data_IF_340774405457
#
_entry.id   IF_340774405457
#
_cell.length_a   1.000
_cell.length_b   1.000
_cell.length_c   1.000
_cell.angle_alpha   90.00
_cell.angle_beta   90.00
_cell.angle_gamma   90.00
#
_symmetry.space_group_name_H-M   'P 1'
#
loop_
_entity.id
_entity.type
_entity.pdbx_description
1 polymer ?
#
# COMPACT_ATOMS: atom_id res chain seq x y z
N UNK A 1 -21.16 0.09 -16.20
CA UNK A 1 -20.68 -0.18 -15.21
C UNK A 1 -21.20 -0.22 -14.00
N UNK A 2 -20.55 -1.20 -13.03
CA UNK A 2 -20.49 -0.57 -11.52
C UNK A 2 -19.03 -0.09 -11.10
N UNK A 3 -19.20 1.10 -9.85
CA UNK A 3 -18.16 1.77 -9.99
C UNK A 3 -17.40 1.29 -9.07
N UNK A 4 -15.87 1.10 -9.19
CA UNK A 4 -14.88 0.54 -7.98
C UNK A 4 -15.06 0.98 -6.43
N UNK A 5 -14.87 0.71 -5.84
CA UNK A 5 -15.10 1.33 -4.03
C UNK A 5 -13.42 1.22 -3.55
N UNK A 6 -13.18 2.28 -2.93
CA UNK A 6 -11.93 2.65 -2.42
C UNK A 6 -12.12 3.28 -1.06
N UNK A 7 -11.16 2.72 0.03
CA UNK A 7 -11.38 3.37 1.21
C UNK A 7 -10.09 3.83 1.46
N UNK A 8 -10.09 5.15 2.08
CA UNK A 8 -8.07 5.61 2.13
C UNK A 8 -8.39 5.50 4.13
N UNK A 9 -7.53 4.80 4.36
CA UNK A 9 -7.11 4.68 5.74
C UNK A 9 -5.91 5.64 6.35
N UNK A 10 -6.09 6.64 7.00
CA UNK A 10 -4.89 7.37 7.53
C UNK A 10 -4.73 7.50 9.15
N UNK A 11 -3.18 7.66 9.40
CA UNK A 11 -3.21 7.44 10.48
C UNK A 11 -1.66 6.93 11.38
N UNK A 12 -0.85 7.70 12.61
CA UNK A 12 0.11 7.37 13.13
C UNK A 12 0.52 6.04 13.05
N UNK A 13 1.99 5.59 12.77
CA UNK A 13 2.69 4.60 13.04
C UNK A 13 1.96 3.71 13.92
N UNK A 14 1.94 2.59 13.88
CA UNK A 14 0.97 1.91 15.03
C UNK A 14 -0.29 2.32 15.53
N UNK A 15 -0.77 3.57 14.75
CA UNK A 15 -2.30 3.32 15.31
C UNK A 15 -3.39 2.44 14.82
N UNK A 16 -3.13 1.52 15.25
CA UNK A 16 -3.88 0.47 14.66
C UNK A 16 -4.67 0.02 13.53
N UNK A 17 -4.17 0.85 12.13
CA UNK A 17 -4.82 0.69 11.19
C UNK A 17 -5.11 -0.20 10.71
N UNK A 18 -4.12 -1.69 10.82
CA UNK A 18 -3.88 -2.89 10.16
C UNK A 18 -5.34 -3.51 10.75
N UNK A 19 -5.28 -3.40 12.39
CA UNK A 19 -6.22 -3.98 13.51
C UNK A 19 -7.42 -3.54 12.41
N UNK A 20 -7.71 -2.28 12.27
CA UNK A 20 -8.98 -1.58 11.76
C UNK A 20 -9.72 -2.29 10.87
N UNK A 21 -8.58 -2.50 9.46
CA UNK A 21 -8.55 -3.37 8.03
C UNK A 21 -9.32 -4.45 8.51
N UNK A 22 -8.26 -5.28 9.24
CA UNK A 22 -8.78 -6.79 9.72
C UNK A 22 -10.35 -6.95 9.85
N UNK A 23 -10.74 -6.42 10.96
CA UNK A 23 -12.43 -6.12 11.62
C UNK A 23 -13.23 -5.46 10.46
N UNK A 24 -13.28 -4.66 9.87
CA UNK A 24 -13.80 -4.09 8.75
C UNK A 24 -13.82 -5.54 7.67
N UNK A 25 -13.09 -6.15 7.21
CA UNK A 25 -12.87 -7.00 5.89
C UNK A 25 -13.36 -8.41 6.50
N UNK A 26 -13.39 -9.07 7.92
CA UNK A 26 -14.25 -9.75 8.64
C UNK A 26 -15.66 -9.59 9.07
N UNK A 27 -16.34 -7.82 8.83
CA UNK A 27 -17.83 -7.76 8.77
C UNK A 27 -17.81 -7.73 7.40
N UNK A 28 -17.28 -7.11 6.21
CA UNK A 28 -17.82 -7.02 4.96
C UNK A 28 -18.65 -8.04 4.33
N UNK A 29 -19.71 -7.65 3.94
CA UNK A 29 -20.76 -8.41 2.73
C UNK A 29 -20.16 -8.98 1.16
N UNK A 30 -19.01 -7.96 1.29
CA UNK A 30 -18.04 -8.06 -0.39
C UNK A 30 -16.68 -8.17 0.01
N UNK A 31 -15.82 -8.54 -1.34
CA UNK A 31 -14.33 -8.73 -0.94
C UNK A 31 -13.63 -7.49 -1.07
N UNK A 32 -12.86 -7.26 0.38
CA UNK A 32 -12.14 -6.16 -0.13
C UNK A 32 -10.98 -6.57 0.12
N UNK A 33 -9.93 -5.34 -0.96
CA UNK A 33 -8.26 -6.01 -0.97
C UNK A 33 -8.02 -5.08 0.17
N UNK A 34 -7.15 -5.42 1.02
CA UNK A 34 -6.22 -4.38 1.59
C UNK A 34 -4.34 -4.18 1.56
N UNK A 35 -4.54 -3.05 0.80
CA UNK A 35 -3.78 -2.60 0.59
C UNK A 35 -2.85 -1.48 1.09
N UNK A 36 -1.44 -1.48 1.68
CA UNK A 36 -0.32 -0.29 2.53
C UNK A 36 0.92 -0.71 2.11
N UNK A 37 1.23 0.56 2.59
CA UNK A 37 2.48 0.45 2.18
C UNK A 37 4.10 -0.54 3.02
N UNK A 38 3.61 -0.95 3.66
CA UNK A 38 4.12 -2.64 4.25
C UNK A 38 4.13 -3.81 2.98
N UNK A 39 2.88 -3.81 2.38
CA UNK A 39 2.71 -4.83 1.23
C UNK A 39 4.00 -4.67 0.20
N UNK A 40 4.07 -3.28 -0.13
CA UNK A 40 4.93 -2.33 -1.12
C UNK A 40 6.39 -2.78 -0.67
N UNK A 41 6.86 -2.83 0.78
CA UNK A 41 7.79 -2.93 0.61
C UNK A 41 8.65 -4.09 0.70
N UNK A 42 7.40 -5.40 0.79
CA UNK A 42 7.23 -6.83 0.51
C UNK A 42 7.93 -7.15 -0.34
N UNK A 43 7.37 -6.68 -1.73
CA UNK A 43 7.92 -6.86 -2.89
C UNK A 43 8.81 -6.06 -3.95
N UNK A 44 9.64 -5.48 -2.80
CA UNK A 44 10.59 -4.52 -3.45
C UNK A 44 11.79 -5.50 -3.45
N UNK A 45 12.88 -5.45 -4.04
CA UNK A 45 14.01 -6.05 -4.37
C UNK A 45 14.96 -5.37 -3.02
N UNK A 46 15.20 -6.42 -2.69
CA UNK A 46 16.05 -6.12 -0.97
C UNK A 46 16.86 -4.55 -0.93
N UNK A 47 17.68 -4.75 -2.45
CA UNK A 47 19.25 -3.95 -2.10
C UNK A 47 17.88 -2.36 -2.83
N UNK A 48 16.91 -2.83 -2.86
CA UNK A 48 16.00 -1.35 -2.88
C UNK A 48 15.06 -0.73 -1.53
N UNK A 49 14.91 -1.65 -0.53
CA UNK A 49 14.18 -1.43 0.47
C UNK A 49 15.07 -0.56 1.81
N UNK A 50 16.15 0.52 1.10
CA UNK A 50 17.10 0.70 2.04
C UNK A 50 16.29 2.32 2.12
N UNK A 51 15.63 2.01 3.32
CA UNK A 51 14.92 3.85 3.56
C UNK A 51 15.51 4.69 4.02
N UNK A 52 16.59 4.65 4.61
CA UNK A 52 17.67 5.74 4.60
C UNK A 52 18.91 6.20 3.74
N UNK A 53 18.76 5.17 2.23
CA UNK A 53 18.97 5.60 1.05
C UNK A 53 18.17 6.16 -0.20
N UNK A 54 18.26 7.32 -0.74
CA UNK A 54 17.18 7.86 -1.90
C UNK A 54 18.55 7.34 -2.99
N UNK A 55 17.77 6.24 -3.58
CA UNK A 55 18.17 5.59 -5.40
C UNK A 55 17.58 6.13 -6.21
N UNK A 56 18.30 7.37 -6.41
CA UNK A 56 17.53 8.36 -7.31
C UNK A 56 17.20 7.88 -8.92
N UNK A 57 17.78 7.01 -9.50
CA UNK A 57 17.29 6.35 -10.32
C UNK A 57 16.02 5.44 -10.44
N UNK A 58 15.94 4.68 -9.42
CA UNK A 58 14.95 3.65 -8.79
C UNK A 58 13.48 4.23 -8.42
N UNK A 59 12.90 5.47 -7.93
CA UNK A 59 11.74 6.34 -8.14
C UNK A 59 11.26 6.59 -8.70
N UNK A 60 12.38 7.12 -10.16
CA UNK A 60 11.64 7.73 -11.29
C UNK A 60 10.72 6.70 -12.11
N UNK A 61 9.57 7.04 -12.10
CA UNK A 61 8.77 6.76 -13.31
C UNK A 61 9.02 7.54 -14.06
N UNK A 62 9.89 6.54 -15.07
CA UNK A 62 9.98 6.75 -16.76
C UNK A 62 9.13 7.15 -17.57
N UNK A 63 8.09 8.20 -17.45
CA UNK A 63 7.47 8.67 -18.48
C UNK A 63 8.23 8.71 -20.02
N UNK A 64 8.87 7.39 -20.33
CA UNK A 64 9.63 7.32 -21.62
C UNK A 64 9.01 5.92 -22.64
N UNK A 65 7.60 5.87 -22.23
CA UNK A 65 6.97 4.79 -23.17
C UNK A 65 5.35 5.50 -23.39
N UNK A 66 5.33 6.56 -23.95
CA UNK A 66 4.08 7.00 -24.57
C UNK A 66 4.78 8.13 -25.98
#
# INVERSE_FOLDING_TARGET
MKKGKLILINGASSAGKTSLCRAFQDHAQEMWVRLGIDHFWFIMPPNKLILNQQDAEYFILRWSYL
#
